data_IF_803722638788
#
_entry.id   IF_803722638788
#
_cell.length_a   1.000
_cell.length_b   1.000
_cell.length_c   1.000
_cell.angle_alpha   90.00
_cell.angle_beta   90.00
_cell.angle_gamma   90.00
#
_symmetry.space_group_name_H-M   'P 1'
#
loop_
_entity.id
_entity.type
_entity.pdbx_description
1 polymer ?
#
# COMPACT_ATOMS: atom_id res chain seq x y z
N UNK A 1 12.67 -15.76 -0.09
CA UNK A 1 13.64 -15.43 -1.59
C UNK A 1 12.02 -14.56 -2.20
N UNK A 2 12.31 -13.62 -1.97
CA UNK A 2 11.47 -12.87 -3.23
C UNK A 2 11.68 -13.41 -4.56
N UNK A 3 10.98 -14.08 -5.35
CA UNK A 3 11.13 -14.64 -6.74
C UNK A 3 11.07 -13.61 -7.49
N UNK A 4 12.18 -13.41 -8.80
CA UNK A 4 12.51 -12.60 -9.45
C UNK A 4 11.45 -12.17 -10.26
N UNK A 5 10.85 -10.92 -10.74
CA UNK A 5 9.69 -10.28 -11.86
C UNK A 5 10.03 -11.13 -12.89
N UNK A 6 9.57 -11.60 -13.59
CA UNK A 6 9.42 -11.69 -15.17
C UNK A 6 8.29 -11.11 -16.01
N UNK A 7 8.57 -11.50 -17.29
CA UNK A 7 7.67 -10.67 -18.03
C UNK A 7 6.31 -10.71 -17.81
N UNK A 8 5.63 -11.86 -17.89
CA UNK A 8 4.34 -12.25 -17.57
C UNK A 8 3.35 -11.48 -16.24
N UNK A 9 4.40 -11.46 -15.30
CA UNK A 9 4.44 -10.53 -13.87
C UNK A 9 4.30 -9.37 -14.20
N UNK A 10 5.19 -8.86 -15.13
CA UNK A 10 5.24 -7.32 -15.73
C UNK A 10 4.03 -7.18 -16.45
N UNK A 11 4.00 -8.08 -16.90
CA UNK A 11 2.35 -7.76 -18.07
C UNK A 11 1.29 -7.85 -17.46
N UNK A 12 0.93 -8.54 -16.27
CA UNK A 12 -0.04 -8.56 -15.56
C UNK A 12 -0.13 -7.41 -14.40
N UNK A 13 1.32 -6.88 -14.08
CA UNK A 13 1.00 -5.53 -13.21
C UNK A 13 0.75 -4.29 -13.97
N UNK A 14 1.01 -4.52 -15.47
CA UNK A 14 0.35 -3.38 -15.98
C UNK A 14 -0.57 -3.39 -16.38
N UNK A 15 -1.42 -4.12 -16.45
CA UNK A 15 -2.79 -4.43 -16.52
C UNK A 15 -3.37 -3.48 -15.08
N UNK A 16 -3.11 -4.38 -14.39
CA UNK A 16 -3.80 -3.76 -12.52
C UNK A 16 -3.42 -2.37 -12.88
N UNK A 17 -2.34 -1.64 -13.25
CA UNK A 17 -1.93 -0.53 -13.15
C UNK A 17 -2.53 0.69 -13.94
N UNK A 18 -3.19 -0.15 -14.92
CA UNK A 18 -3.28 0.50 -16.06
C UNK A 18 -2.36 1.20 -16.98
N UNK A 19 -1.23 1.05 -16.92
CA UNK A 19 -0.28 1.86 -17.33
C UNK A 19 1.13 1.33 -17.15
N UNK A 20 2.22 0.99 -18.21
CA UNK A 20 3.56 0.90 -17.60
C UNK A 20 4.18 1.21 -16.65
N UNK A 21 4.80 -0.09 -15.59
CA UNK A 21 5.20 0.55 -14.52
C UNK A 21 6.36 1.49 -14.20
N UNK A 22 6.80 2.68 -13.48
CA UNK A 22 7.46 3.99 -13.77
C UNK A 22 8.42 3.71 -13.20
N UNK A 23 9.31 2.75 -12.48
CA UNK A 23 10.36 2.38 -11.75
C UNK A 23 10.71 0.60 -11.89
N UNK A 24 11.70 0.06 -11.49
CA UNK A 24 11.92 -1.16 -10.72
C UNK A 24 10.59 -1.20 -10.00
N UNK A 25 10.42 -2.55 -9.60
CA UNK A 25 9.50 -2.85 -8.73
C UNK A 25 9.69 -4.83 -7.95
N UNK A 26 9.36 -4.94 -7.45
CA UNK A 26 9.38 -6.42 -6.47
C UNK A 26 7.66 -6.61 -6.21
N UNK A 27 6.92 -8.02 -6.42
CA UNK A 27 5.78 -8.06 -5.91
C UNK A 27 6.37 -8.78 -4.91
N UNK A 28 5.95 -8.11 -3.87
CA UNK A 28 5.81 -8.30 -2.14
C UNK A 28 4.60 -9.30 -1.68
N UNK A 29 3.78 -9.16 -2.22
CA UNK A 29 2.20 -9.90 -1.82
C UNK A 29 1.54 -9.99 -3.08
N UNK A 30 1.17 -11.74 -2.76
CA UNK A 30 0.44 -12.50 -3.85
C UNK A 30 -0.95 -13.04 -3.69
N UNK A 31 -2.00 -12.72 -3.99
CA UNK A 31 -3.18 -14.00 -3.47
C UNK A 31 -3.01 -14.83 -3.96
N UNK A 32 -3.93 -16.22 -3.42
CA UNK A 32 -3.65 -17.71 -3.35
C UNK A 32 -3.60 -17.83 -5.14
N UNK A 33 -4.15 -17.37 -5.92
CA UNK A 33 -4.26 -17.21 -7.22
C UNK A 33 -3.02 -17.42 -7.95
N UNK A 34 -2.02 -16.45 -7.02
CA UNK A 34 -0.47 -16.31 -7.11
C UNK A 34 -0.92 -14.65 -8.03
N UNK A 35 -1.76 -13.92 -8.42
CA UNK A 35 -1.90 -12.26 -8.99
C UNK A 35 -1.08 -11.46 -7.97
N UNK A 36 -0.79 -10.61 -8.73
CA UNK A 36 0.25 -9.43 -8.09
C UNK A 36 -1.11 -8.71 -6.97
N UNK A 37 -0.65 -8.73 -5.83
CA UNK A 37 -1.82 -7.63 -4.50
C UNK A 37 -0.73 -6.33 -4.26
N UNK A 38 0.56 -6.73 -3.85
CA UNK A 38 0.99 -5.63 -3.36
C UNK A 38 2.67 -5.43 -3.87
N UNK A 39 3.34 -4.21 -4.84
CA UNK A 39 4.35 -3.52 -5.35
C UNK A 39 5.08 -2.91 -4.04
N UNK A 40 6.46 -3.90 -3.93
CA UNK A 40 7.55 -2.66 -3.39
C UNK A 40 8.55 -2.21 -4.23
N UNK A 41 8.38 -0.57 -4.93
CA UNK A 41 8.60 -0.05 -5.30
C UNK A 41 10.14 0.60 -5.38
N UNK A 42 10.84 0.77 -6.39
CA UNK A 42 12.38 1.57 -6.09
C UNK A 42 11.33 3.09 -5.93
N UNK A 43 12.33 4.10 -4.54
CA UNK A 43 11.65 5.30 -4.28
C UNK A 43 12.22 6.21 -4.76
N UNK A 44 12.89 6.02 -6.22
CA UNK A 44 13.02 7.21 -7.71
C UNK A 44 12.67 6.15 -9.31
N UNK A 45 11.81 6.99 -9.34
CA UNK A 45 11.40 6.51 -10.72
C UNK A 45 12.19 6.65 -11.56
N UNK A 46 11.94 5.70 -13.09
CA UNK A 46 13.23 6.01 -14.11
C UNK A 46 13.28 7.42 -14.65
N UNK A 47 11.85 8.66 -14.32
CA UNK A 47 12.28 9.67 -14.61
C UNK A 47 13.44 10.40 -14.01
N UNK A 48 13.54 9.87 -12.79
CA UNK A 48 14.49 11.09 -11.68
C UNK A 48 13.04 11.34 -10.56
N UNK A 49 11.70 10.67 -10.94
CA UNK A 49 10.98 11.40 -9.87
C UNK A 49 10.98 10.79 -9.05
N UNK A 50 10.12 11.22 -8.03
CA UNK A 50 10.06 10.43 -6.53
C UNK A 50 8.34 9.46 -7.06
N UNK A 51 8.90 8.28 -6.32
CA UNK A 51 7.65 7.26 -5.98
C UNK A 51 6.96 7.77 -5.24
N UNK A 52 5.66 7.95 -5.17
CA UNK A 52 4.44 8.37 -3.82
C UNK A 52 4.36 7.39 -2.75
N UNK A 53 4.52 5.98 -3.18
CA UNK A 53 4.83 4.74 -1.96
C UNK A 53 5.27 3.69 -2.79
N UNK A 54 6.29 3.58 -1.33
CA UNK A 54 7.50 2.36 -1.95
C UNK A 54 6.06 1.00 -1.79
N UNK A 55 5.21 1.34 -1.07
CA UNK A 55 4.32 0.29 -1.07
C UNK A 55 3.52 0.17 -2.04
N UNK A 56 2.57 -0.39 -2.96
CA UNK A 56 1.53 0.25 -3.92
C UNK A 56 0.54 -1.57 -3.66
N UNK A 57 -0.53 -0.91 -3.64
CA UNK A 57 -1.98 -1.64 -3.79
C UNK A 57 -1.86 -1.88 -4.67
N UNK A 58 -1.86 -3.16 -5.46
CA UNK A 58 -2.62 -3.03 -7.09
C UNK A 58 -3.47 -3.73 -7.65
N UNK A 59 -3.61 -5.25 -6.18
CA UNK A 59 -4.85 -5.79 -6.45
C UNK A 59 -5.85 -6.05 -6.51
N UNK A 60 -6.81 -5.82 -7.41
CA UNK A 60 -8.41 -5.53 -7.52
C UNK A 60 -9.18 -5.21 -6.94
N UNK A 61 -9.48 -6.80 -5.94
CA UNK A 61 -10.54 -7.10 -4.88
C UNK A 61 -10.28 -6.00 -3.96
N UNK A 62 -8.82 -5.80 -3.68
CA UNK A 62 -8.20 -5.60 -2.46
C UNK A 62 -8.50 -3.90 -2.52
N UNK A 63 -7.73 -3.29 -4.04
CA UNK A 63 -8.22 -2.31 -4.29
C UNK A 63 -9.59 -1.31 -4.26
N UNK A 64 -10.83 -2.14 -4.72
CA UNK A 64 -12.13 -2.07 -4.78
C UNK A 64 -12.40 -2.37 -3.57
N UNK A 65 -12.07 -2.97 -2.51
CA UNK A 65 -12.89 -2.81 -0.96
C UNK A 65 -12.03 -1.23 -0.31
N UNK A 66 -10.53 -1.25 -0.25
CA UNK A 66 -10.45 -0.30 0.33
C UNK A 66 -10.87 1.06 -0.05
N UNK A 67 -10.94 1.33 -1.62
CA UNK A 67 -11.85 2.42 -2.10
C UNK A 67 -12.88 2.63 -1.81
N UNK A 68 -14.13 1.82 -1.42
CA UNK A 68 -15.05 1.64 -0.40
C UNK A 68 -15.16 2.15 0.57
N UNK A 69 -14.17 1.27 1.49
CA UNK A 69 -14.01 1.62 2.77
C UNK A 69 -13.34 3.31 2.73
N UNK A 70 -12.59 3.89 2.03
CA UNK A 70 -12.39 5.65 1.85
C UNK A 70 -13.89 6.03 1.81
N UNK A 71 -14.63 5.09 0.72
CA UNK A 71 -15.54 5.90 0.25
C UNK A 71 -16.56 6.50 1.19
N UNK A 72 -16.86 5.68 2.37
CA UNK A 72 -17.51 5.39 3.31
C UNK A 72 -17.10 6.56 4.90
N UNK A 73 -15.79 6.96 4.39
CA UNK A 73 -15.24 8.30 5.36
C UNK A 73 -14.38 6.81 5.89
N UNK A 74 -13.37 5.84 5.93
CA UNK A 74 -12.37 5.17 6.52
C UNK A 74 -11.20 5.84 6.96
N UNK A 75 -11.03 6.92 5.91
CA UNK A 75 -9.62 7.65 6.52
C UNK A 75 -10.22 8.30 7.46
N UNK A 76 -11.07 9.01 8.06
CA UNK A 76 -11.56 9.77 9.00
C UNK A 76 -11.43 8.90 10.30
N UNK A 77 -12.17 7.83 9.91
CA UNK A 77 -12.99 6.91 11.51
C UNK A 77 -11.04 6.22 11.57
N UNK A 78 -10.30 5.84 10.63
CA UNK A 78 -9.01 5.56 11.29
C UNK A 78 -7.96 6.47 11.70
N UNK A 79 -8.19 7.70 11.94
CA UNK A 79 -7.34 8.82 12.38
C UNK A 79 -8.24 9.17 13.81
N UNK A 80 -9.91 9.10 13.98
CA UNK A 80 -10.26 8.46 14.98
C UNK A 80 -10.02 7.59 16.00
N UNK A 81 -9.85 6.67 15.47
CA UNK A 81 -9.50 5.23 15.97
C UNK A 81 -8.08 4.90 16.38
N UNK A 82 -7.09 5.62 16.15
CA UNK A 82 -5.83 5.54 16.01
C UNK A 82 -4.94 6.79 16.42
N UNK A 83 -4.13 6.57 17.54
CA UNK A 83 -3.64 7.92 18.40
C UNK A 83 -2.66 8.21 17.07
N UNK A 84 -2.74 9.99 17.61
CA UNK A 84 -2.23 10.49 15.83
C UNK A 84 -0.69 10.20 16.10
N UNK A 85 0.09 10.11 17.55
CA UNK A 85 1.60 9.40 18.13
C UNK A 85 1.80 8.52 17.35
N UNK A 86 0.85 7.35 17.01
CA UNK A 86 0.99 6.20 16.50
C UNK A 86 1.28 6.14 15.12
N UNK A 87 0.11 7.01 14.51
CA UNK A 87 0.20 7.08 13.20
C UNK A 87 1.87 8.14 12.62
N UNK A 88 2.21 9.17 13.39
CA UNK A 88 3.41 9.36 13.20
C UNK A 88 4.80 9.04 13.53
N UNK A 89 4.50 7.91 14.11
CA UNK A 89 5.97 7.01 14.34
C UNK A 89 5.47 5.87 13.08
N UNK A 90 4.50 5.10 13.04
CA UNK A 90 4.70 4.83 11.34
C UNK A 90 5.11 5.29 10.19
N UNK A 91 4.62 6.58 10.04
CA UNK A 91 5.29 7.44 9.49
C UNK A 91 7.07 7.72 8.91
N UNK A 92 7.41 7.46 10.23
CA UNK A 92 8.83 7.57 10.55
C UNK A 92 9.41 6.40 9.98
N UNK A 93 8.85 5.35 10.25
CA UNK A 93 9.56 4.23 10.17
C UNK A 93 9.22 3.96 8.87
N UNK A 94 7.96 4.00 8.19
CA UNK A 94 8.06 4.27 6.55
C UNK A 94 9.32 4.56 5.93
N UNK A 95 9.76 5.97 6.50
CA UNK A 95 10.35 7.23 5.83
C UNK A 95 11.96 6.62 5.65
N UNK A 96 12.09 5.96 6.78
CA UNK A 96 13.36 5.37 7.01
C UNK A 96 13.90 4.24 6.31
N UNK A 97 12.75 3.37 6.07
CA UNK A 97 13.33 2.48 5.32
C UNK A 97 13.09 2.42 4.15
N UNK A 98 12.05 3.66 3.48
CA UNK A 98 12.59 4.07 2.15
C UNK A 98 13.75 5.05 1.14
N UNK A 99 13.80 5.63 2.62
CA UNK A 99 15.44 6.52 2.35
C UNK A 99 16.50 5.90 2.03
N UNK A 100 16.71 4.49 3.05
CA UNK A 100 17.50 3.53 3.30
C UNK A 100 17.66 2.84 1.44
N UNK A 101 16.60 2.84 0.67
CA UNK A 101 17.11 2.19 -0.60
C UNK A 101 16.90 3.82 -1.79
N UNK A 102 17.17 4.73 -1.32
CA UNK A 102 17.60 5.65 -1.80
C UNK A 102 19.44 5.45 -2.50
N UNK A 103 19.57 5.65 -3.41
CA UNK A 103 21.04 5.92 -4.08
C UNK A 103 22.00 7.07 -3.12
N UNK A 104 22.75 6.40 -2.73
CA UNK A 104 23.67 7.39 -2.13
C UNK A 104 24.19 8.79 -2.47
N UNK A 105 24.78 8.46 -4.04
CA UNK A 105 24.42 9.58 -5.02
C UNK A 105 23.80 10.10 -5.94
N UNK A 106 22.09 10.26 -5.40
CA UNK A 106 20.88 10.56 -5.97
C UNK A 106 21.06 12.06 -5.82
N UNK A 107 20.96 12.63 -6.97
CA UNK A 107 20.78 14.22 -6.76
C UNK A 107 19.42 14.32 -7.02
N UNK A 108 18.41 15.19 -6.92
CA UNK A 108 17.24 15.02 -7.24
C UNK A 108 16.38 15.42 -6.10
N UNK A 109 14.97 15.55 -6.74
CA UNK A 109 13.74 15.81 -5.85
C UNK A 109 14.00 14.32 -4.99
N UNK A 110 13.44 14.33 -3.72
CA UNK A 110 13.29 13.20 -3.23
C UNK A 110 12.04 13.20 -2.48
N UNK A 111 11.13 11.46 -2.41
CA UNK A 111 9.84 10.98 -1.90
C UNK A 111 9.69 11.97 -0.54
N UNK A 112 8.44 13.01 -0.11
CA UNK A 112 8.02 13.60 0.80
C UNK A 112 7.55 12.70 1.65
N UNK A 113 8.11 12.55 3.26
CA UNK A 113 6.89 12.63 4.10
C UNK A 113 6.91 10.34 4.33
N UNK A 114 5.97 10.32 5.55
CA UNK A 114 5.44 8.98 5.49
C UNK A 114 4.97 8.16 4.44
N UNK A 115 4.09 7.03 4.96
CA UNK A 115 3.61 6.48 3.71
C UNK A 115 2.11 7.50 3.16
N UNK A 116 2.20 7.01 1.66
CA UNK A 116 1.56 7.46 0.99
C UNK A 116 2.13 9.20 0.43
N UNK A 117 3.20 9.29 1.04
CA UNK A 117 3.90 10.36 0.86
C UNK A 117 3.64 11.81 1.65
N UNK A 118 2.39 11.81 2.68
CA UNK A 118 1.96 12.62 3.14
C UNK A 118 3.13 12.66 4.76
N UNK A 119 2.42 14.54 4.90
CA UNK A 119 3.58 15.05 5.90
C UNK A 119 2.88 14.56 7.50
N UNK A 120 1.36 14.44 7.64
CA UNK A 120 0.27 14.17 8.70
C UNK A 120 -0.69 13.78 8.73
N UNK A 121 -1.60 12.57 9.17
CA UNK A 121 -2.11 12.01 9.60
C UNK A 121 -2.31 11.16 8.16
N UNK A 122 -3.20 10.54 7.95
CA UNK A 122 -4.09 9.52 6.58
C UNK A 122 -4.41 10.30 5.22
N UNK A 123 -3.70 10.05 4.57
CA UNK A 123 -3.95 10.60 3.08
C UNK A 123 -4.77 10.06 2.04
N UNK A 124 -4.73 8.19 2.24
CA UNK A 124 -5.16 7.31 1.82
C UNK A 124 -5.09 5.87 2.36
N UNK A 125 -5.67 4.86 2.49
CA UNK A 125 -5.69 3.51 2.76
C UNK A 125 -5.14 2.56 2.15
N UNK A 126 -5.45 3.11 0.64
CA UNK A 126 -4.27 2.30 -0.22
C UNK A 126 -2.97 1.42 0.05
N UNK A 127 -2.06 3.10 0.45
CA UNK A 127 -1.03 3.11 0.86
C UNK A 127 -0.40 2.09 2.58
N UNK A 128 -1.21 2.40 3.21
CA UNK A 128 -0.89 2.17 4.52
C UNK A 128 -1.40 0.71 4.68
N UNK A 129 -2.52 -0.13 3.97
CA UNK A 129 -2.83 -1.12 3.68
C UNK A 129 -2.31 -2.28 2.49
N UNK A 130 -1.59 -1.59 2.28
CA UNK A 130 -0.51 -2.28 1.16
C UNK A 130 1.28 -2.48 2.01
N UNK A 131 1.31 -1.50 2.61
CA UNK A 131 2.52 -1.84 3.63
C UNK A 131 2.19 -2.89 4.72
N UNK A 132 1.01 -2.81 5.42
CA UNK A 132 0.59 -3.74 6.19
C UNK A 132 0.50 -5.21 5.77
N UNK A 133 -0.36 -5.35 4.77
CA UNK A 133 0.09 -6.70 3.75
C UNK A 133 1.21 -7.17 3.88
N UNK A 134 2.42 -6.32 3.43
CA UNK A 134 4.06 -6.66 3.10
C UNK A 134 4.40 -7.02 4.61
N UNK A 135 3.90 -7.00 5.44
CA UNK A 135 4.53 -7.07 6.81
C UNK A 135 4.99 -6.13 7.14
N UNK A 136 4.51 -4.64 6.76
CA UNK A 136 4.96 -3.70 7.23
C UNK A 136 4.36 -3.20 8.54
N UNK A 137 4.46 -2.73 10.14
CA UNK A 137 4.31 -2.54 11.56
C UNK A 137 3.37 -0.86 10.93
N UNK A 138 2.00 -1.04 10.61
CA UNK A 138 1.27 -0.25 10.26
C UNK A 138 -0.13 -0.26 11.03
N UNK A 139 -0.03 0.50 12.02
CA UNK A 139 -1.27 0.79 12.65
C UNK A 139 -2.65 1.06 11.91
N UNK A 140 -2.74 1.92 10.70
CA UNK A 140 -3.51 2.14 9.89
C UNK A 140 -3.86 1.40 8.83
N UNK A 141 -3.41 0.31 8.41
CA UNK A 141 -3.21 -0.57 7.93
C UNK A 141 -3.31 -1.92 8.76
N UNK A 142 -3.18 -1.95 10.05
CA UNK A 142 -3.95 -2.98 10.38
C UNK A 142 -5.31 -2.86 10.39
N UNK A 143 -5.55 -1.45 11.07
CA UNK A 143 -7.08 -1.39 11.20
C UNK A 143 -8.12 -1.13 10.02
N UNK A 144 -7.24 -1.07 8.85
CA UNK A 144 -7.61 -1.87 7.72
C UNK A 144 -8.84 -3.14 7.46
N UNK A 145 -7.28 -3.69 7.42
CA UNK A 145 -7.75 -5.53 7.89
C UNK A 145 -8.64 -5.80 9.00
N UNK A 146 -8.54 -4.97 9.74
CA UNK A 146 -9.97 -5.47 11.02
C UNK A 146 -11.08 -5.12 10.32
N UNK A 147 -11.22 -4.10 9.80
CA UNK A 147 -12.45 -3.29 8.98
C UNK A 147 -12.94 -4.11 7.73
N UNK A 148 -12.29 -4.70 6.99
CA UNK A 148 -12.75 -5.53 6.00
C UNK A 148 -13.10 -6.86 6.60
N UNK A 149 -12.53 -7.69 7.25
CA UNK A 149 -12.93 -8.95 7.89
C UNK A 149 -14.14 -8.50 8.76
N UNK A 150 -14.19 -7.62 9.50
CA UNK A 150 -15.64 -7.16 9.98
C UNK A 150 -17.29 -7.33 8.85
N UNK A 151 -16.79 -6.46 7.95
CA UNK A 151 -17.74 -6.66 6.86
C UNK A 151 -17.60 -7.79 5.92
N UNK A 152 -16.73 -8.50 5.71
CA UNK A 152 -16.50 -9.89 5.54
C UNK A 152 -17.51 -10.79 6.37
N UNK A 153 -17.36 -10.54 7.28
CA UNK A 153 -18.03 -11.83 8.59
C UNK A 153 -19.13 -10.92 8.40
N UNK A 154 -19.97 -9.89 8.08
CA UNK A 154 -20.97 -9.40 8.37
C UNK A 154 -22.21 -9.70 7.08
N UNK A 155 -21.54 -9.95 5.92
CA UNK A 155 -22.05 -10.01 4.57
C UNK A 155 -22.12 -11.67 4.57
N UNK A 156 -21.25 -12.77 5.42
CA UNK A 156 -21.45 -13.82 5.75
C UNK A 156 -22.84 -14.12 6.56
N UNK A 157 -22.55 -13.72 7.26
CA UNK A 157 -24.01 -13.53 8.16
C UNK A 157 -25.17 -13.23 7.54
N UNK A 158 -25.55 -12.50 6.70
CA UNK A 158 -26.53 -12.43 6.20
C UNK A 158 -26.90 -13.42 5.06
N UNK A 159 -25.72 -13.76 4.16
CA UNK A 159 -26.19 -14.62 2.95
C UNK A 159 -26.90 -16.07 3.80
N UNK A 160 -26.07 -16.07 5.22
CA UNK A 160 -26.75 -17.40 5.94
C UNK A 160 -28.21 -17.85 6.29
N UNK A 161 -28.27 -16.05 6.47
CA UNK A 161 -29.87 -15.41 7.34
C UNK A 161 -30.93 -16.10 6.64
N UNK A 162 -30.56 -15.98 4.49
CA UNK A 162 -31.27 -16.50 3.60
C UNK A 162 -31.41 -17.59 3.16
#
# INVERSE_FOLDING_TARGET
MTKSVNEADRARVEELLGRPPGGAFEIVVRSEAGDPVVLRNAPILRSGRPMPTLYWLCGDKERKEVGRLESEGGVRNAEAAIEPDEIADAHRRYATERDAEIPAGHVGPRPSNGVGGTRRGVKCLHAHYGWYLAGGDDPVGRWVAEQLEAKANAAAHEEAAE
#
